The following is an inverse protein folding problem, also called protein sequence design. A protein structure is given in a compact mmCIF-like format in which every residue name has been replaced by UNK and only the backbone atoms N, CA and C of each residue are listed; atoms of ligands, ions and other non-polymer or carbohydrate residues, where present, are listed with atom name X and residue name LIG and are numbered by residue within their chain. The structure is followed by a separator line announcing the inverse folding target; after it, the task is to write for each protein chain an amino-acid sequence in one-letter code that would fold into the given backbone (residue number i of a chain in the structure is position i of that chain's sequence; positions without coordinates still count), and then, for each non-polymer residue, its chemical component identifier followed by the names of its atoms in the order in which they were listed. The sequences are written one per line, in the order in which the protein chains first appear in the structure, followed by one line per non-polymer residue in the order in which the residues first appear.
data_IF_964650035430
#
_entry.id   IF_964650035430
#
_cell.length_a   1.000
_cell.length_b   1.000
_cell.length_c   1.000
_cell.angle_alpha   90.00
_cell.angle_beta   90.00
_cell.angle_gamma   90.00
#
_symmetry.space_group_name_H-M   'P 1'
#
loop_
_entity.id
_entity.type
_entity.pdbx_description
1 polymer ?
#
# COMPACT_ATOMS: atom_id res chain seq x y z
N UNK A 1 -67.37 -14.53 14.61
CA UNK A 1 -66.46 -15.64 14.92
C UNK A 1 -66.02 -15.31 13.39
N UNK A 2 -64.68 -14.73 14.07
CA UNK A 2 -63.24 -14.17 12.96
C UNK A 2 -62.48 -15.35 12.96
N UNK A 3 -62.13 -16.16 12.10
CA UNK A 3 -60.92 -17.39 12.02
C UNK A 3 -59.32 -16.32 11.79
N UNK A 4 -58.71 -16.87 12.09
CA UNK A 4 -57.52 -15.90 11.99
C UNK A 4 -56.79 -16.63 11.02
N UNK A 5 -56.35 -15.90 9.74
CA UNK A 5 -55.16 -16.35 8.98
C UNK A 5 -53.91 -16.43 9.38
N UNK A 6 -53.10 -17.20 9.40
CA UNK A 6 -51.79 -17.92 9.59
C UNK A 6 -51.42 -17.67 7.82
N UNK A 7 -50.30 -16.93 8.25
CA UNK A 7 -49.58 -16.41 7.15
C UNK A 7 -48.00 -17.57 7.25
N UNK A 8 -48.09 -18.28 6.42
CA UNK A 8 -46.60 -19.02 6.70
C UNK A 8 -45.52 -18.50 5.70
N UNK A 9 -44.98 -17.70 6.58
CA UNK A 9 -43.55 -17.36 5.75
C UNK A 9 -42.72 -18.32 5.93
N UNK A 10 -43.03 -18.88 4.54
CA UNK A 10 -41.39 -19.78 4.19
C UNK A 10 -40.29 -18.80 4.02
N UNK A 11 -39.32 -19.08 4.93
CA UNK A 11 -38.06 -18.25 4.47
C UNK A 11 -37.19 -19.31 3.35
N UNK A 12 -36.36 -18.83 2.61
CA UNK A 12 -35.82 -19.55 1.85
C UNK A 12 -34.76 -19.25 2.08
N UNK A 13 -34.29 -20.54 3.14
CA UNK A 13 -32.52 -20.63 3.49
C UNK A 13 -32.11 -21.24 2.13
N UNK A 14 -30.91 -20.22 1.64
CA UNK A 14 -29.89 -20.42 0.45
C UNK A 14 -29.07 -21.09 1.21
N UNK A 15 -29.20 -22.44 1.32
CA UNK A 15 -28.04 -23.20 1.17
C UNK A 15 -26.54 -22.72 0.28
N UNK A 16 -25.62 -22.73 0.52
CA UNK A 16 -24.74 -22.13 -0.22
C UNK A 16 -24.28 -23.50 -0.27
N UNK A 17 -24.12 -23.64 -2.07
CA UNK A 17 -23.99 -25.03 -2.59
C UNK A 17 -22.34 -25.24 -2.12
N UNK A 18 -22.50 -26.43 -1.56
CA UNK A 18 -20.74 -26.80 -1.16
C UNK A 18 -20.13 -27.11 -2.43
N UNK A 19 -18.91 -26.74 -3.23
CA UNK A 19 -18.19 -26.57 -4.38
C UNK A 19 -17.88 -27.94 -4.67
N UNK A 20 -18.50 -28.84 -4.98
CA UNK A 20 -17.84 -30.35 -5.40
C UNK A 20 -16.62 -30.35 -6.06
N UNK A 21 -16.61 -29.55 -7.34
CA UNK A 21 -15.22 -29.42 -8.45
C UNK A 21 -13.99 -28.79 -7.78
N UNK A 22 -12.78 -28.87 -8.42
CA UNK A 22 -11.81 -28.36 -7.91
C UNK A 22 -11.74 -26.97 -9.06
N UNK A 23 -12.49 -27.42 -9.74
CA UNK A 23 -12.35 -26.34 -11.16
C UNK A 23 -12.43 -24.92 -10.89
N UNK A 24 -11.50 -24.03 -10.78
CA UNK A 24 -11.43 -22.80 -10.84
C UNK A 24 -10.24 -21.79 -10.46
N UNK A 25 -10.30 -20.78 -9.95
CA UNK A 25 -9.07 -20.02 -9.30
C UNK A 25 -8.71 -20.16 -7.54
N UNK A 26 -7.93 -20.21 -7.19
CA UNK A 26 -7.23 -20.59 -6.06
C UNK A 26 -5.95 -19.57 -5.81
N UNK A 27 -6.08 -19.68 -4.61
CA UNK A 27 -4.75 -19.09 -3.79
C UNK A 27 -4.55 -20.24 -3.41
N UNK A 28 -3.02 -20.53 -3.86
CA UNK A 28 -2.15 -21.71 -3.17
C UNK A 28 -1.20 -21.24 -2.44
N UNK A 29 -0.92 -21.70 -0.82
CA UNK A 29 0.10 -21.61 0.15
C UNK A 29 0.93 -23.15 0.23
N UNK A 30 1.93 -22.46 0.17
CA UNK A 30 3.25 -23.72 0.58
C UNK A 30 4.00 -23.35 1.56
N UNK A 31 4.18 -24.03 2.41
CA UNK A 31 4.63 -23.92 3.56
C UNK A 31 6.11 -24.68 4.23
N UNK A 32 6.56 -23.68 3.48
CA UNK A 32 8.11 -24.19 3.36
C UNK A 32 8.63 -23.85 4.42
N UNK A 33 9.46 -24.44 5.06
CA UNK A 33 9.55 -24.57 6.74
C UNK A 33 8.78 -23.48 7.36
N UNK A 34 8.99 -22.67 8.44
CA UNK A 34 8.24 -21.46 8.94
C UNK A 34 8.10 -20.15 7.92
N UNK A 35 7.80 -20.31 6.49
CA UNK A 35 8.14 -19.52 5.44
C UNK A 35 6.56 -20.06 4.67
N UNK A 36 5.67 -18.96 4.69
CA UNK A 36 4.04 -18.82 4.16
C UNK A 36 4.57 -19.00 2.19
N UNK A 37 4.61 -19.41 1.48
CA UNK A 37 4.89 -19.45 -0.31
C UNK A 37 3.78 -19.27 -1.23
N UNK A 38 3.01 -18.15 -1.79
CA UNK A 38 1.43 -17.86 -1.80
C UNK A 38 1.64 -17.63 -3.42
N UNK A 39 1.27 -18.24 -4.29
CA UNK A 39 0.99 -18.18 -5.94
C UNK A 39 -0.50 -18.75 -6.25
N UNK A 40 -0.87 -18.36 -7.09
CA UNK A 40 -2.44 -18.40 -7.99
C UNK A 40 -2.29 -19.81 -8.15
N UNK A 41 -3.36 -20.42 -8.49
CA UNK A 41 -3.56 -21.82 -8.78
C UNK A 41 -5.06 -22.08 -9.51
N UNK A 42 -4.41 -22.07 -10.80
CA UNK A 42 -5.64 -22.37 -11.30
C UNK A 42 -6.25 -23.81 -12.04
N UNK A 43 -6.91 -24.46 -12.33
CA UNK A 43 -7.30 -25.14 -12.19
C UNK A 43 -8.82 -25.61 -13.01
N UNK A 44 -8.75 -26.89 -13.99
CA UNK A 44 -9.54 -27.04 -14.91
C UNK A 44 -9.60 -28.86 -14.97
N UNK A 45 -11.26 -29.11 -14.98
CA UNK A 45 -11.43 -30.45 -14.66
C UNK A 45 -12.00 -31.13 -15.63
N UNK A 46 -11.42 -32.34 -16.37
CA UNK A 46 -12.40 -32.88 -17.80
C UNK A 46 -11.85 -34.21 -17.29
N UNK A 47 -13.28 -34.83 -17.02
CA UNK A 47 -13.60 -36.29 -16.15
C UNK A 47 -12.83 -36.16 -15.24
N UNK A 48 -11.91 -36.97 -15.05
CA UNK A 48 -10.75 -36.95 -13.50
C UNK A 48 -9.10 -36.25 -13.84
N UNK A 49 -9.00 -35.93 -15.22
CA UNK A 49 -8.17 -35.68 -16.21
C UNK A 49 -8.46 -34.02 -15.29
N UNK A 50 -7.16 -33.34 -14.78
CA UNK A 50 -6.75 -32.02 -13.60
C UNK A 50 -5.63 -31.51 -14.72
N UNK A 51 -6.30 -30.15 -15.42
CA UNK A 51 -4.88 -29.70 -15.84
C UNK A 51 -4.85 -27.55 -15.38
N UNK A 52 -3.90 -27.65 -15.40
CA UNK A 52 -4.04 -26.00 -14.69
C UNK A 52 -2.27 -25.57 -14.75
N UNK A 53 -2.32 -24.72 -13.67
CA UNK A 53 -1.25 -23.69 -13.50
C UNK A 53 -1.24 -23.63 -12.33
N UNK A 54 0.42 -23.56 -11.49
CA UNK A 54 0.36 -22.77 -10.27
C UNK A 54 1.77 -21.30 -10.39
N UNK A 55 0.76 -20.46 -10.54
CA UNK A 55 1.57 -19.59 -10.88
C UNK A 55 1.74 -19.31 -12.22
N UNK A 56 3.31 -19.28 -12.81
CA UNK A 56 3.59 -19.56 -14.32
C UNK A 56 3.90 -20.75 -14.80
N UNK A 57 4.02 -22.19 -13.58
CA UNK A 57 4.23 -23.34 -13.91
C UNK A 57 2.84 -24.26 -14.13
N UNK A 58 3.10 -24.71 -15.24
CA UNK A 58 1.98 -26.22 -15.69
C UNK A 58 1.82 -27.08 -14.73
N UNK A 59 0.39 -27.27 -14.62
CA UNK A 59 0.00 -28.49 -13.49
C UNK A 59 -0.55 -29.35 -14.42
N UNK A 60 -0.14 -30.78 -13.91
CA UNK A 60 -0.90 -31.76 -14.70
C UNK A 60 -1.48 -32.94 -13.49
N UNK A 61 -2.81 -33.41 -14.02
CA UNK A 61 -2.71 -34.35 -12.09
C UNK A 61 -4.35 -34.81 -13.04
N UNK A 62 -4.88 -35.58 -11.29
CA UNK A 62 -6.06 -35.88 -11.32
C UNK A 62 -7.06 -35.75 -10.24
N UNK A 63 -7.88 -36.06 -10.34
CA UNK A 63 -9.30 -35.22 -9.43
C UNK A 63 -10.27 -37.07 -9.20
N UNK A 64 -9.86 -37.11 -8.26
CA UNK A 64 -11.08 -38.74 -8.03
C UNK A 64 -11.34 -38.74 -6.26
N UNK A 65 -12.65 -39.06 -6.10
CA UNK A 65 -12.74 -39.23 -4.84
C UNK A 65 -12.70 -38.03 -3.82
N UNK A 66 -12.67 -37.01 -4.61
CA UNK A 66 -12.56 -35.81 -3.29
C UNK A 66 -10.79 -35.32 -3.22
N UNK A 67 -9.92 -36.39 -3.67
CA UNK A 67 -8.37 -36.13 -3.79
C UNK A 67 -7.97 -35.68 -5.19
N UNK A 68 -7.20 -34.59 -4.82
CA UNK A 68 -5.96 -34.22 -6.01
C UNK A 68 -4.53 -34.98 -6.13
N UNK A 69 -4.12 -35.26 -7.13
CA UNK A 69 -2.76 -35.92 -7.12
C UNK A 69 -2.57 -35.33 -8.64
N UNK A 70 -1.03 -34.30 -8.50
CA UNK A 70 -0.79 -33.81 -9.78
C UNK A 70 0.57 -33.11 -9.28
N UNK A 71 1.60 -32.85 -10.60
CA UNK A 71 2.95 -32.22 -10.87
C UNK A 71 3.14 -31.31 -11.14
N UNK A 72 3.82 -30.27 -10.52
CA UNK A 72 3.87 -29.07 -10.78
C UNK A 72 5.61 -28.94 -11.58
N UNK A 73 5.90 -28.41 -13.02
CA UNK A 73 6.98 -28.22 -12.94
C UNK A 73 7.69 -26.98 -12.86
N UNK A 74 8.46 -26.79 -11.60
CA UNK A 74 8.37 -25.27 -11.33
C UNK A 74 10.39 -24.90 -11.70
N UNK A 75 10.62 -26.24 -12.73
CA UNK A 75 12.17 -25.43 -13.30
C UNK A 75 12.80 -26.50 -13.97
N UNK A 76 14.19 -26.76 -14.86
CA UNK A 76 14.33 -28.03 -15.31
C UNK A 76 14.85 -29.14 -14.47
N UNK A 77 14.73 -28.98 -13.44
CA UNK A 77 15.37 -29.60 -11.91
C UNK A 77 14.56 -29.66 -11.06
N UNK A 78 13.58 -29.58 -11.18
CA UNK A 78 12.11 -28.81 -10.09
C UNK A 78 10.90 -29.32 -10.24
N UNK A 79 11.01 -30.32 -9.71
CA UNK A 79 9.03 -30.67 -9.54
C UNK A 79 8.49 -30.82 -8.12
N UNK A 80 7.57 -30.35 -7.93
CA UNK A 80 6.69 -30.03 -7.28
C UNK A 80 5.38 -31.26 -7.03
N UNK A 81 5.54 -32.19 -6.51
CA UNK A 81 4.40 -33.59 -6.23
C UNK A 81 3.41 -32.96 -5.47
N UNK A 82 1.88 -32.48 -6.01
CA UNK A 82 0.58 -31.72 -5.19
C UNK A 82 -0.01 -33.41 -4.93
N UNK A 83 -0.31 -33.21 -3.42
CA UNK A 83 -1.51 -34.34 -2.47
C UNK A 83 -2.31 -33.22 -1.67
N UNK A 84 -3.79 -33.97 -2.21
CA UNK A 84 -4.26 -33.04 -1.67
C UNK A 84 -5.54 -33.81 -1.43
N UNK A 85 -7.19 -33.14 -0.92
CA UNK A 85 -8.25 -33.45 -0.14
C UNK A 85 -9.12 -32.02 -0.34
N UNK A 86 -10.26 -31.78 -1.40
CA UNK A 86 -10.83 -30.68 -2.12
C UNK A 86 -11.95 -31.21 -0.11
N UNK A 87 -12.14 -30.05 0.67
CA UNK A 87 -12.95 -29.52 1.53
C UNK A 87 -13.87 -28.29 1.50
N UNK A 88 -14.85 -28.29 0.71
CA UNK A 88 -15.53 -27.03 0.07
C UNK A 88 -14.86 -26.23 -0.53
N UNK A 89 -14.41 -24.71 -0.17
CA UNK A 89 -13.69 -23.87 -0.51
C UNK A 89 -12.49 -23.92 -0.23
N UNK A 90 -11.63 -24.65 -0.03
CA UNK A 90 -10.25 -25.32 0.73
C UNK A 90 -10.00 -26.53 0.13
N UNK A 91 -8.56 -26.49 -0.59
CA UNK A 91 -7.71 -27.90 -0.50
C UNK A 91 -6.65 -27.81 1.00
N UNK A 92 -6.57 -29.21 0.91
CA UNK A 92 -5.67 -29.17 2.35
C UNK A 92 -5.00 -30.97 2.26
N UNK A 93 -3.42 -30.50 1.90
CA UNK A 93 -2.60 -31.74 1.63
C UNK A 93 -1.07 -31.42 1.91
N UNK A 94 -0.21 -32.04 1.29
CA UNK A 94 1.05 -31.69 1.48
C UNK A 94 1.62 -31.93 -0.10
N UNK A 95 2.70 -30.93 -0.20
CA UNK A 95 3.43 -30.51 -1.51
C UNK A 95 5.05 -31.24 -1.34
N UNK A 96 5.46 -32.05 -1.64
CA UNK A 96 6.78 -32.51 -1.88
C UNK A 96 7.87 -31.98 -3.06
N UNK A 97 9.09 -31.69 -3.39
CA UNK A 97 10.37 -31.22 -3.38
C UNK A 97 10.35 -32.76 -4.16
N UNK A 98 10.36 -33.14 -5.84
CA UNK A 98 10.26 -34.85 -5.64
C UNK A 98 12.09 -35.01 -5.34
N UNK A 99 12.75 -34.02 -6.36
CA UNK A 99 14.51 -34.52 -6.05
C UNK A 99 14.88 -34.42 -4.47
N UNK A 100 14.46 -33.75 -3.54
CA UNK A 100 14.95 -33.18 -2.40
C UNK A 100 14.35 -34.60 -1.62
N UNK A 101 13.28 -35.09 -1.84
CA UNK A 101 12.17 -35.88 -1.20
C UNK A 101 11.94 -35.10 0.10
N UNK A 102 11.41 -33.94 0.06
CA UNK A 102 11.19 -32.74 1.31
C UNK A 102 9.52 -33.18 0.99
N UNK A 103 9.23 -32.60 1.76
CA UNK A 103 7.00 -32.68 2.30
C UNK A 103 7.73 -31.35 2.81
N UNK A 104 6.01 -30.71 2.42
CA UNK A 104 5.63 -29.61 3.70
C UNK A 104 4.38 -29.43 3.20
N UNK A 105 3.45 -28.56 4.14
CA UNK A 105 1.73 -28.48 3.94
C UNK A 105 1.47 -27.54 3.05
N UNK A 106 0.74 -28.10 2.21
CA UNK A 106 0.13 -27.61 0.70
C UNK A 106 -1.67 -27.23 1.79
N UNK A 107 -1.75 -25.92 1.39
CA UNK A 107 -3.30 -25.63 1.35
C UNK A 107 -3.80 -24.69 0.08
N UNK A 108 -4.86 -24.97 -0.22
CA UNK A 108 -5.24 -23.96 -1.10
C UNK A 108 -6.78 -23.43 -0.89
N UNK A 109 -7.04 -22.11 -1.02
CA UNK A 109 -8.62 -21.86 -0.92
C UNK A 109 -8.70 -20.71 -1.90
N UNK A 110 -10.25 -20.90 -2.01
CA UNK A 110 -10.85 -20.23 -3.46
C UNK A 110 -10.74 -18.98 -3.34
N UNK A 111 -10.00 -18.40 -4.44
CA UNK A 111 -9.54 -17.01 -4.99
C UNK A 111 -11.55 -16.66 -4.67
N UNK A 112 -11.61 -15.48 -3.81
CA UNK A 112 -13.06 -14.70 -3.94
C UNK A 112 -12.80 -14.47 -5.25
N UNK A 113 -14.11 -14.76 -5.07
CA UNK A 113 -14.44 -14.13 -7.27
C UNK A 113 -14.82 -12.59 -6.71
N UNK A 114 -14.07 -11.95 -7.55
CA UNK A 114 -14.33 -10.28 -7.79
C UNK A 114 -15.73 -9.82 -7.66
N UNK A 115 -16.39 -9.75 -6.82
CA UNK A 115 -17.99 -9.53 -6.60
C UNK A 115 -17.87 -9.28 -7.82
N UNK A 116 -19.22 -9.90 -8.30
CA UNK A 116 -19.75 -9.89 -9.58
C UNK A 116 -21.23 -8.71 -9.40
N UNK A 117 -21.14 -7.37 -8.42
CA UNK A 117 -21.96 -6.37 -8.10
C UNK A 117 -20.65 -5.22 -8.17
N UNK A 118 -21.44 -3.84 -8.48
CA UNK A 118 -20.58 -2.57 -8.84
C UNK A 118 -19.99 -2.25 -7.09
N UNK A 119 -18.28 -1.51 -7.67
CA UNK A 119 -17.94 -1.37 -6.62
C UNK A 119 -18.47 -0.40 -5.26
N UNK A 120 -18.03 -0.99 -3.85
CA UNK A 120 -18.97 -0.36 -3.30
C UNK A 120 -17.88 0.53 -2.49
N UNK A 121 -18.94 1.46 -2.24
CA UNK A 121 -18.37 2.81 -0.56
C UNK A 121 -18.61 2.42 0.40
N UNK A 122 -17.61 2.35 1.20
CA UNK A 122 -17.28 1.36 2.80
C UNK A 122 -16.88 3.12 3.44
N UNK A 123 -17.84 3.64 4.72
CA UNK A 123 -17.63 4.23 5.41
C UNK A 123 -16.94 3.90 6.60
N UNK A 124 -15.68 4.06 6.87
CA UNK A 124 -14.97 3.46 8.27
C UNK A 124 -14.53 4.33 9.15
N UNK A 125 -14.98 4.14 10.66
CA UNK A 125 -15.15 5.30 11.57
C UNK A 125 -13.99 4.41 13.06
N UNK A 126 -12.91 5.46 12.25
CA UNK A 126 -11.76 4.66 13.03
C UNK A 126 -11.84 4.82 14.52
N UNK A 127 -11.47 3.42 15.31
CA UNK A 127 -11.71 3.39 17.14
C UNK A 127 -10.35 2.84 17.56
N UNK A 128 -10.13 2.66 16.60
CA UNK A 128 -8.39 2.39 17.14
C UNK A 128 -7.27 2.64 16.24
N UNK A 129 -6.19 2.98 16.55
CA UNK A 129 -4.50 3.61 15.75
C UNK A 129 -3.77 2.77 15.66
N UNK A 130 -3.10 1.95 14.96
CA UNK A 130 -2.36 1.33 15.02
C UNK A 130 -0.37 1.94 15.33
N UNK A 131 0.50 1.79 15.73
CA UNK A 131 1.28 2.31 15.34
C UNK A 131 2.65 1.68 15.01
N UNK A 132 2.12 0.55 13.75
CA UNK A 132 3.46 -0.41 13.10
C UNK A 132 3.15 -0.73 11.52
N UNK A 133 3.57 -0.97 10.50
CA UNK A 133 3.40 -1.71 9.97
C UNK A 133 3.29 -3.73 9.85
N UNK A 134 2.60 -4.11 10.17
CA UNK A 134 2.87 -5.60 10.23
C UNK A 134 1.76 -6.14 9.88
N UNK A 135 1.95 -7.69 9.09
CA UNK A 135 1.09 -8.64 9.16
C UNK A 135 0.48 -9.30 9.88
N UNK A 136 0.80 -9.20 11.60
CA UNK A 136 0.50 -9.79 12.90
C UNK A 136 -0.94 -8.54 13.32
N UNK A 137 -1.37 -7.32 12.27
CA UNK A 137 -2.19 -6.78 12.80
C UNK A 137 -3.46 -7.28 12.20
N UNK A 138 -4.45 -7.28 12.84
CA UNK A 138 -6.37 -7.83 12.31
C UNK A 138 -6.66 -6.74 11.63
N UNK A 139 -6.96 -7.20 10.23
CA UNK A 139 -8.09 -6.45 9.62
C UNK A 139 -9.07 -5.69 10.11
N UNK A 140 -9.55 -4.24 10.24
CA UNK A 140 -10.61 -3.41 10.79
C UNK A 140 -11.50 -3.46 9.66
N UNK A 141 -11.08 -4.01 7.97
CA UNK A 141 -12.38 -3.56 7.07
C UNK A 141 -11.58 -4.88 6.11
N UNK A 142 -12.28 -5.71 5.28
CA UNK A 142 -12.14 -6.13 4.16
C UNK A 142 -12.70 -5.55 2.72
N UNK A 143 -11.78 -4.81 1.79
CA UNK A 143 -12.24 -4.54 0.94
C UNK A 143 -11.89 -5.35 -0.74
N UNK A 144 -13.24 -5.03 -1.46
CA UNK A 144 -12.75 -5.66 -3.08
C UNK A 144 -11.97 -4.52 -3.93
N UNK A 145 -10.53 -5.08 -4.86
CA UNK A 145 -10.38 -4.31 -5.70
C UNK A 145 -11.60 -3.86 -6.63
N UNK A 146 -11.38 -2.13 -6.57
CA UNK A 146 -12.84 -1.20 -6.82
C UNK A 146 -13.26 -0.60 -6.27
N UNK A 147 -13.16 -1.21 -4.92
CA UNK A 147 -14.07 -0.27 -3.79
C UNK A 147 -13.53 0.65 -3.37
N UNK A 148 -14.62 1.74 -2.85
CA UNK A 148 -13.67 3.22 -1.95
C UNK A 148 -13.69 2.58 -0.64
N UNK A 149 -12.93 3.91 0.18
CA UNK A 149 -12.83 3.91 1.90
C UNK A 149 -12.90 5.15 1.72
N UNK A 150 -14.22 5.97 2.44
CA UNK A 150 -14.08 6.69 3.02
C UNK A 150 -13.96 6.64 4.70
N UNK A 151 -13.03 7.66 5.24
CA UNK A 151 -12.13 7.41 6.78
C UNK A 151 -11.59 8.38 6.99
N UNK A 152 -11.11 8.54 8.55
CA UNK A 152 -10.08 9.67 8.60
C UNK A 152 -9.00 9.23 9.68
N UNK A 153 -8.09 10.15 9.54
CA UNK A 153 -6.82 9.87 11.00
C UNK A 153 -6.83 11.19 11.42
N UNK A 154 -6.15 10.60 13.06
CA UNK A 154 -5.68 11.65 13.78
C UNK A 154 -4.09 12.04 13.46
N UNK A 155 -3.80 13.54 13.95
CA UNK A 155 -2.48 13.69 13.97
C UNK A 155 -1.29 13.18 14.42
N UNK A 156 0.15 13.12 13.76
CA UNK A 156 0.88 12.56 14.31
C UNK A 156 1.31 12.25 15.97
N UNK A 157 0.51 13.30 16.31
CA UNK A 157 0.33 13.24 18.09
C UNK A 157 -0.54 12.67 18.70
N UNK A 158 -1.82 11.87 17.54
CA UNK A 158 -3.00 10.90 18.29
C UNK A 158 -3.99 11.97 18.63
N UNK A 159 -4.49 13.14 17.94
CA UNK A 159 -5.11 14.15 18.42
C UNK A 159 -6.49 13.89 17.10
N UNK A 160 -7.37 14.34 17.61
CA UNK A 160 -8.53 13.69 16.37
C UNK A 160 -8.98 15.08 15.93
N UNK A 161 -10.10 15.16 14.90
CA UNK A 161 -11.10 16.24 14.08
C UNK A 161 -11.00 17.12 15.05
N UNK A 162 -11.49 16.90 16.40
CA UNK A 162 -12.52 17.43 17.51
C UNK A 162 -11.03 18.55 18.84
N UNK A 163 -9.89 17.78 18.52
CA UNK A 163 -8.63 18.37 19.08
C UNK A 163 -8.58 17.34 20.66
N UNK A 164 -9.60 16.38 20.60
CA UNK A 164 -9.00 15.05 21.32
C UNK A 164 -8.32 14.05 21.37
N UNK A 165 -7.29 13.92 22.26
CA UNK A 165 -6.26 12.65 21.95
C UNK A 165 -6.91 11.72 22.16
N UNK A 166 -6.58 10.81 21.25
CA UNK A 166 -7.30 9.44 20.85
C UNK A 166 -6.18 8.13 20.88
N UNK A 167 -5.19 8.53 21.17
CA UNK A 167 -4.14 7.77 21.30
C UNK A 167 -2.50 8.15 21.56
N UNK A 168 -1.99 7.59 21.87
CA UNK A 168 -0.17 8.24 21.81
C UNK A 168 0.35 8.77 20.46
N UNK A 169 1.23 9.54 20.61
CA UNK A 169 2.13 9.77 19.15
C UNK A 169 2.70 9.07 18.58
N UNK A 170 3.45 9.42 17.25
CA UNK A 170 4.51 8.73 16.54
C UNK A 170 3.55 8.28 15.74
N UNK A 171 3.24 9.10 14.92
CA UNK A 171 2.09 8.69 13.28
C UNK A 171 1.57 7.42 13.39
N UNK A 172 0.46 7.96 14.30
CA UNK A 172 -0.58 7.07 14.42
C UNK A 172 -1.67 6.38 13.19
N UNK A 173 -1.88 5.34 12.82
CA UNK A 173 -2.14 4.99 11.34
C UNK A 173 -3.57 3.91 11.41
N UNK A 174 -4.68 4.44 10.52
CA UNK A 174 -5.82 4.09 10.70
C UNK A 174 -5.73 2.65 9.05
N UNK A 175 -5.92 2.00 10.10
CA UNK A 175 -6.08 0.44 9.61
C UNK A 175 -5.63 -0.58 10.06
N UNK A 176 -5.27 -2.13 9.90
CA UNK A 176 -4.85 -2.33 8.03
C UNK A 176 -6.35 -2.44 7.54
N UNK A 177 -6.36 -2.57 6.14
CA UNK A 177 -7.68 -2.54 5.34
C UNK A 177 -6.86 -3.70 4.30
N UNK A 178 -7.68 -4.95 4.48
CA UNK A 178 -7.70 -5.97 3.59
C UNK A 178 -8.12 -6.12 2.86
N UNK A 179 -7.41 -6.32 1.30
CA UNK A 179 -7.65 -6.23 -0.07
C UNK A 179 -8.01 -7.49 -0.54
N UNK A 180 -8.92 -7.86 -0.61
CA UNK A 180 -9.53 -9.62 -0.97
C UNK A 180 -8.39 -9.91 -2.24
N UNK A 181 -8.28 -10.85 -2.50
CA UNK A 181 -7.32 -11.36 -3.28
C UNK A 181 -6.17 -11.24 -3.90
N UNK A 182 -5.63 -10.09 -2.30
CA UNK A 182 -3.99 -9.64 -2.69
C UNK A 182 -3.24 -10.97 -1.73
N UNK A 183 -1.91 -10.92 -2.98
CA UNK A 183 -1.13 -11.79 -2.22
C UNK A 183 0.21 -11.23 -2.63
N UNK A 184 1.27 -11.87 -2.12
CA UNK A 184 3.03 -11.18 -2.44
C UNK A 184 3.08 -11.44 -3.45
N UNK A 185 3.47 -10.28 -3.94
CA UNK A 185 4.38 -10.42 -5.34
C UNK A 185 3.34 -9.89 -6.46
N UNK A 186 2.40 -9.35 -5.80
CA UNK A 186 1.06 -8.64 -6.41
C UNK A 186 1.41 -6.73 -6.56
N UNK A 187 0.55 -6.07 -7.21
CA UNK A 187 0.70 -4.71 -6.93
C UNK A 187 -0.49 -3.98 -6.73
N UNK A 188 -0.45 -3.60 -5.18
CA UNK A 188 -1.72 -2.81 -4.61
C UNK A 188 -1.86 -0.92 -5.41
N UNK A 189 -3.15 -1.22 -5.80
CA UNK A 189 -3.17 0.13 -6.32
C UNK A 189 -4.21 1.29 -5.14
N UNK A 190 -3.21 2.24 -4.96
CA UNK A 190 -4.71 3.37 -4.24
C UNK A 190 -4.55 4.15 -5.00
N UNK A 191 -5.42 4.96 -5.10
CA UNK A 191 -6.00 6.16 -5.74
C UNK A 191 -6.55 7.08 -4.66
N UNK A 192 -6.14 8.05 -4.23
CA UNK A 192 -6.44 9.07 -3.30
C UNK A 192 -8.11 9.77 -4.28
N UNK A 193 -8.91 9.29 -4.02
CA UNK A 193 -10.10 10.39 -4.08
C UNK A 193 -10.00 11.50 -3.46
N UNK A 194 -10.13 11.50 -2.42
CA UNK A 194 -10.07 13.25 -1.53
C UNK A 194 -8.65 12.96 -0.33
N UNK A 195 -8.29 13.92 -0.10
CA UNK A 195 -7.57 14.24 1.20
C UNK A 195 -8.00 15.81 1.85
N UNK A 196 -8.36 15.65 2.91
CA UNK A 196 -8.91 17.05 3.02
C UNK A 196 -8.87 17.43 4.42
N UNK A 197 -8.54 18.76 4.90
CA UNK A 197 -8.16 19.21 6.57
C UNK A 197 -9.71 18.76 6.97
N UNK A 198 -9.98 18.31 8.12
CA UNK A 198 -11.25 18.18 8.73
C UNK A 198 -10.87 18.89 10.26
N UNK A 199 -9.85 19.95 10.64
CA UNK A 199 -9.57 21.02 12.00
C UNK A 199 -8.62 21.89 11.58
N UNK A 200 -9.04 23.16 12.44
CA UNK A 200 -8.64 24.75 11.75
C UNK A 200 -6.84 24.80 12.78
N UNK A 201 -6.47 23.57 12.92
CA UNK A 201 -5.08 23.93 13.80
C UNK A 201 -4.14 22.77 13.55
N UNK A 202 -2.99 23.50 13.33
CA UNK A 202 -2.09 22.27 12.86
C UNK A 202 -0.69 22.85 14.24
N UNK A 203 0.33 21.29 14.44
CA UNK A 203 1.63 21.54 15.68
C UNK A 203 3.06 21.70 14.30
N UNK A 204 3.52 22.39 14.62
CA UNK A 204 5.09 21.99 13.72
C UNK A 204 6.40 22.31 14.74
N UNK A 205 7.54 21.86 14.90
CA UNK A 205 8.53 21.92 15.22
C UNK A 205 9.42 23.18 15.05
N UNK A 206 9.84 23.62 15.91
CA UNK A 206 10.55 25.43 15.66
C UNK A 206 11.60 24.88 15.51
N UNK A 207 12.36 23.88 14.85
CA UNK A 207 13.79 24.28 14.64
C UNK A 207 13.78 23.03 13.75
N UNK A 208 15.21 23.43 12.29
CA UNK A 208 15.47 22.62 11.13
C UNK A 208 16.15 21.22 12.22
N UNK A 209 16.19 20.40 12.00
CA UNK A 209 16.71 18.93 12.17
C UNK A 209 18.57 19.18 12.52
N UNK A 210 18.97 18.33 12.90
CA UNK A 210 20.39 18.48 13.35
C UNK A 210 21.00 17.97 11.58
N UNK A 211 20.46 16.84 11.43
CA UNK A 211 20.73 16.08 10.72
C UNK A 211 20.76 16.77 8.91
N UNK A 212 20.20 18.14 8.80
CA UNK A 212 20.40 18.54 7.29
C UNK A 212 21.06 20.09 7.81
N UNK A 213 21.38 20.17 8.75
CA UNK A 213 22.49 21.46 9.15
C UNK A 213 24.10 20.93 9.00
N UNK A 214 24.75 22.05 8.85
CA UNK A 214 26.54 21.47 8.82
C UNK A 214 26.74 21.88 10.68
N UNK A 215 27.22 20.88 11.34
CA UNK A 215 28.01 20.50 12.25
C UNK A 215 28.45 22.69 13.23
N UNK A 216 29.25 23.10 12.10
CA UNK A 216 29.65 24.09 13.11
C UNK A 216 28.30 25.52 13.06
N UNK A 217 27.25 25.02 11.85
CA UNK A 217 26.11 25.69 12.26
C UNK A 217 25.42 25.76 13.54
N UNK A 218 25.39 24.20 13.83
CA UNK A 218 24.45 23.53 14.80
C UNK A 218 25.72 24.34 16.26
N UNK A 219 26.67 24.65 16.17
CA UNK A 219 27.37 24.88 17.39
C UNK A 219 27.39 26.17 17.58
N UNK A 220 27.27 26.67 16.77
CA UNK A 220 26.99 28.66 16.90
C UNK A 220 25.85 28.71 17.12
N UNK A 221 24.47 27.76 16.78
CA UNK A 221 23.31 28.32 16.85
C UNK A 221 22.74 28.71 17.91
N UNK A 222 22.05 30.13 17.89
CA UNK A 222 21.77 30.43 19.57
C UNK A 222 20.13 29.60 19.54
N UNK A 223 20.24 29.52 21.11
CA UNK A 223 19.12 28.71 21.80
C UNK A 223 17.94 29.66 21.09
N UNK A 224 16.93 29.19 20.90
CA UNK A 224 14.96 29.60 20.88
C UNK A 224 14.69 29.40 22.35
N UNK A 225 14.12 30.54 22.74
CA UNK A 225 13.38 29.69 24.09
C UNK A 225 12.28 30.82 23.22
N UNK A 226 10.96 30.23 24.03
CA UNK A 226 9.35 30.54 23.92
C UNK A 226 9.27 30.85 22.66
N UNK A 227 9.82 30.33 21.51
CA UNK A 227 9.23 29.69 19.98
C UNK A 227 7.87 28.95 20.30
N UNK A 228 6.69 29.63 19.84
CA UNK A 228 5.25 28.53 19.62
C UNK A 228 5.43 28.33 18.11
N UNK A 229 5.24 27.02 17.53
CA UNK A 229 5.38 26.49 15.79
C UNK A 229 3.64 26.13 16.20
N UNK A 230 2.24 26.89 16.51
CA UNK A 230 1.43 25.50 16.48
C UNK A 230 0.64 27.27 15.19
N UNK A 231 0.06 26.74 14.74
CA UNK A 231 -0.92 27.25 13.71
C UNK A 231 -2.16 27.32 13.27
N UNK A 232 -2.80 28.61 12.76
CA UNK A 232 -4.15 28.24 12.45
C UNK A 232 -4.31 28.22 10.99
N UNK A 233 -5.08 27.39 10.48
CA UNK A 233 -5.82 26.96 9.29
C UNK A 233 -6.97 27.12 9.00
N UNK A 234 -6.89 28.39 8.33
CA UNK A 234 -7.86 28.72 7.46
C UNK A 234 -8.52 28.36 6.14
N UNK A 235 -9.21 27.10 6.20
CA UNK A 235 -9.76 25.97 4.86
C UNK A 235 -10.04 26.63 4.09
N UNK A 236 -11.55 27.88 4.19
CA UNK A 236 -12.18 28.53 3.13
C UNK A 236 -11.06 29.48 2.50
N UNK A 237 -10.12 30.47 3.37
CA UNK A 237 -8.85 31.26 2.32
C UNK A 237 -7.96 30.49 1.55
N UNK A 238 -7.82 29.33 1.96
CA UNK A 238 -6.38 28.17 1.77
C UNK A 238 -5.39 28.47 2.33
N UNK A 239 -5.37 29.13 3.09
CA UNK A 239 -3.56 29.31 3.71
C UNK A 239 -3.79 28.89 5.25
N UNK A 240 -2.35 29.03 5.80
CA UNK A 240 -2.33 28.99 6.93
C UNK A 240 -1.00 30.16 7.45
N UNK A 241 -1.14 30.44 9.22
CA UNK A 241 -0.50 31.11 9.55
C UNK A 241 -0.15 31.04 11.02
N UNK A 242 0.60 30.98 11.73
CA UNK A 242 1.21 31.15 13.10
C UNK A 242 0.37 31.61 13.89
N UNK A 243 -0.27 30.83 14.85
CA UNK A 243 -0.87 31.46 16.37
C UNK A 243 -0.45 32.33 17.36
N UNK A 244 0.81 32.60 17.09
CA UNK A 244 1.45 33.62 18.01
C UNK A 244 2.65 33.80 17.55
N UNK A 245 2.55 34.85 16.26
CA UNK A 245 3.89 35.51 15.14
C UNK A 245 4.52 36.06 16.16
N UNK A 246 5.96 36.50 15.26
CA UNK A 246 6.94 37.36 16.08
C UNK A 246 6.41 37.79 15.18
N UNK A 247 7.45 39.37 15.91
CA UNK A 247 7.37 40.57 15.10
C UNK A 247 7.64 40.25 13.37
N UNK A 248 8.40 39.60 13.04
CA UNK A 248 9.20 39.37 11.75
C UNK A 248 8.37 38.20 11.05
N UNK A 249 7.02 37.79 11.59
CA UNK A 249 6.33 37.01 10.74
C UNK A 249 5.05 37.35 10.91
N UNK A 250 4.66 38.37 11.31
CA UNK A 250 3.05 38.55 11.73
C UNK A 250 2.39 39.00 9.94
N UNK A 251 3.12 38.77 9.47
CA UNK A 251 2.04 38.54 8.16
C UNK A 251 2.40 37.44 7.03
N UNK A 252 3.16 36.51 8.19
CA UNK A 252 3.44 35.62 7.35
C UNK A 252 2.49 34.37 6.73
N UNK A 253 1.98 34.20 6.32
CA UNK A 253 1.38 32.90 5.41
C UNK A 253 1.91 31.91 4.36
N UNK A 254 1.39 30.96 4.58
CA UNK A 254 1.72 29.95 3.68
C UNK A 254 0.49 28.95 3.12
N UNK A 255 0.53 28.97 1.87
CA UNK A 255 -0.84 28.08 1.02
C UNK A 255 -1.16 26.55 1.45
N UNK A 256 -2.15 26.24 1.98
CA UNK A 256 -2.92 24.95 1.83
C UNK A 256 -2.62 23.97 1.09
N UNK A 257 -1.94 22.57 1.63
CA UNK A 257 -1.45 21.75 0.35
C UNK A 257 -1.59 20.63 1.12
N UNK A 258 -2.73 20.25 1.09
CA UNK A 258 -3.04 18.65 2.31
C UNK A 258 -2.45 17.53 1.75
N UNK A 259 -1.90 16.77 2.20
CA UNK A 259 -1.42 15.34 1.99
C UNK A 259 -0.93 14.00 2.92
N UNK A 260 -0.87 13.06 2.95
CA UNK A 260 -0.61 12.10 3.71
C UNK A 260 0.87 11.57 3.90
N UNK A 261 1.46 11.51 4.85
CA UNK A 261 2.69 11.50 5.59
C UNK A 261 3.35 9.89 5.73
N UNK A 262 1.88 9.03 5.63
CA UNK A 262 1.84 7.47 5.82
C UNK A 262 1.32 6.72 4.93
N UNK A 263 1.40 6.21 3.83
CA UNK A 263 0.91 5.55 3.39
C UNK A 263 1.27 4.23 3.37
N UNK A 264 0.85 2.42 3.31
CA UNK A 264 2.06 1.78 3.34
C UNK A 264 0.90 0.65 3.51
N UNK A 265 1.74 -0.58 2.85
CA UNK A 265 0.95 -1.79 3.48
C UNK A 265 1.79 -2.58 4.41
N UNK A 266 1.12 -3.52 4.88
CA UNK A 266 2.09 -4.55 5.79
C UNK A 266 3.53 -5.11 5.18
N UNK A 267 4.46 -5.10 5.68
CA UNK A 267 5.71 -5.87 5.36
C UNK A 267 5.67 -7.41 5.88
N UNK A 268 5.83 -8.05 4.66
CA UNK A 268 5.61 -9.84 4.91
C UNK A 268 6.76 -10.42 6.21
N UNK A 269 6.73 -11.38 6.10
CA UNK A 269 7.28 -12.45 6.58
C UNK A 269 7.40 -11.98 8.31
N UNK A 270 6.57 -12.02 8.97
CA UNK A 270 6.23 -11.40 10.35
C UNK A 270 7.00 -10.08 10.98
N UNK A 271 7.53 -9.47 10.30
CA UNK A 271 8.23 -7.85 10.07
C UNK A 271 7.25 -7.40 11.08
N UNK A 272 7.94 -6.07 11.54
CA UNK A 272 7.27 -5.40 12.66
C UNK A 272 7.90 -3.67 12.37
N UNK A 273 7.68 -2.58 11.52
CA UNK A 273 8.00 -1.52 11.48
C UNK A 273 7.59 -0.94 12.33
N UNK A 274 7.45 0.30 13.02
CA UNK A 274 7.18 1.71 13.45
C UNK A 274 6.48 2.13 12.46
N UNK A 275 5.19 3.18 12.55
CA UNK A 275 4.31 3.89 11.88
C UNK A 275 5.44 5.24 10.82
N UNK A 276 6.38 6.05 11.98
CA UNK A 276 7.54 6.49 11.65
C UNK A 276 8.49 5.81 10.34
N UNK A 277 8.55 4.72 10.15
CA UNK A 277 9.82 4.41 9.29
C UNK A 277 9.31 3.89 8.12
N UNK A 278 9.78 4.07 7.19
CA UNK A 278 9.41 3.97 5.42
C UNK A 278 10.49 2.97 4.53
N UNK A 279 10.12 2.07 3.69
CA UNK A 279 10.69 1.01 2.59
C UNK A 279 10.01 0.55 1.83
N UNK A 280 10.71 -0.43 1.48
CA UNK A 280 10.01 -0.70 0.27
C UNK A 280 8.31 -1.38 0.16
N UNK A 281 8.03 -1.16 1.60
CA UNK A 281 6.24 -0.89 1.52
C UNK A 281 5.82 0.15 1.79
N UNK A 282 5.93 1.43 1.58
CA UNK A 282 5.89 2.76 1.74
C UNK A 282 6.09 2.70 3.17
N UNK A 283 5.05 3.15 3.50
CA UNK A 283 5.20 3.75 5.30
C UNK A 283 5.50 5.03 5.05
N UNK A 284 6.50 5.94 6.49
CA UNK A 284 6.12 7.43 6.57
C UNK A 284 7.23 8.32 5.62
N UNK A 285 6.58 8.08 4.04
CA UNK A 285 7.34 8.60 2.84
C UNK A 285 6.88 9.92 3.01
N UNK A 286 6.28 10.63 3.47
CA UNK A 286 6.55 12.27 4.07
C UNK A 286 6.97 13.18 2.59
N UNK A 287 5.83 12.66 1.56
CA UNK A 287 6.23 13.27 0.12
C UNK A 287 5.22 13.98 -0.24
N UNK A 288 5.16 15.21 -0.35
CA UNK A 288 4.67 16.13 -0.50
C UNK A 288 3.38 16.29 -1.42
N UNK A 289 3.99 15.38 -2.66
CA UNK A 289 2.75 14.87 -4.14
C UNK A 289 2.23 13.77 -4.02
N UNK A 290 1.91 12.92 -2.26
CA UNK A 290 0.53 12.47 -1.64
C UNK A 290 -0.56 12.72 -1.17
N UNK A 291 -0.68 13.70 -2.13
CA UNK A 291 -1.96 14.82 -2.46
C UNK A 291 -3.42 14.01 -2.86
N UNK A 292 -4.61 14.80 -2.68
CA UNK A 292 -6.20 14.18 -3.65
C UNK A 292 -5.51 14.40 -5.28
N UNK A 293 -6.31 13.08 -5.57
CA UNK A 293 -5.48 13.01 -6.90
C UNK A 293 -4.61 12.32 -7.59
N UNK A 294 -3.49 11.83 -6.24
CA UNK A 294 -2.40 10.55 -6.76
C UNK A 294 -3.23 9.21 -6.66
N UNK A 295 -2.14 8.65 -7.62
CA UNK A 295 -2.01 7.02 -7.54
C UNK A 295 -1.08 6.82 -6.92
N UNK A 296 -0.81 5.85 -5.99
CA UNK A 296 -0.14 4.88 -5.43
C UNK A 296 0.12 3.40 -5.45
N UNK A 297 1.40 3.06 -6.06
CA UNK A 297 1.51 1.71 -6.73
C UNK A 297 2.43 1.21 -5.08
N UNK A 298 1.98 0.23 -4.41
CA UNK A 298 2.63 -0.45 -3.64
C UNK A 298 3.21 -2.08 -3.91
N UNK A 299 4.27 -2.77 -3.55
CA UNK A 299 4.28 -3.67 -3.52
C UNK A 299 3.67 -4.73 -2.54
N UNK A 300 2.71 -5.52 -3.05
CA UNK A 300 2.06 -6.57 -2.03
C UNK A 300 2.77 -7.79 -0.90
N UNK A 301 3.36 -7.86 0.32
CA UNK A 301 4.40 -8.40 0.75
C UNK A 301 3.56 -9.39 1.55
N UNK A 302 2.02 -9.30 1.99
CA UNK A 302 1.32 -9.96 3.20
C UNK A 302 0.10 -10.36 2.61
N UNK A 303 -0.46 -10.93 2.87
CA UNK A 303 -1.45 -11.81 2.31
C UNK A 303 -2.96 -10.53 2.75
N UNK A 304 -3.45 -10.16 1.70
CA UNK A 304 -4.61 -9.19 1.83
C UNK A 304 -3.70 -7.53 1.49
N UNK A 305 -2.62 -7.58 1.16
CA UNK A 305 -1.76 -6.38 1.04
C UNK A 305 -1.94 -5.80 2.40
N UNK A 306 -2.88 -5.33 3.22
CA UNK A 306 -2.93 -5.03 5.04
C UNK A 306 -2.44 -3.53 4.43
N UNK A 307 -3.08 -2.48 4.28
CA UNK A 307 -3.19 -0.80 3.96
C UNK A 307 -3.48 -0.11 4.84
N UNK A 308 -2.47 0.60 5.41
CA UNK A 308 -2.42 1.47 6.11
C UNK A 308 -2.04 2.76 6.08
N UNK A 309 -3.04 4.04 6.46
CA UNK A 309 -2.97 5.50 6.15
C UNK A 309 -3.15 6.36 7.17
N UNK A 310 -2.44 7.44 7.00
CA UNK A 310 -2.34 8.54 8.59
C UNK A 310 -1.41 9.62 8.58
N UNK A 311 -0.93 9.95 9.22
CA UNK A 311 -0.32 11.46 9.09
C UNK A 311 -0.35 12.43 8.34
N UNK A 312 -1.33 13.28 8.34
CA UNK A 312 -1.73 14.05 8.06
C UNK A 312 -1.39 15.58 7.92
N UNK A 313 -0.51 16.02 6.50
CA UNK A 313 -0.17 17.42 6.74
C UNK A 313 -0.66 18.35 5.88
N UNK A 314 -1.21 19.29 6.68
CA UNK A 314 -1.80 20.63 6.19
C UNK A 314 -0.61 21.26 5.13
N UNK A 315 0.23 21.12 4.96
CA UNK A 315 1.49 21.42 3.90
C UNK A 315 2.84 20.78 4.71
N UNK A 316 3.89 20.51 3.75
CA UNK A 316 5.07 20.30 3.73
C UNK A 316 6.00 20.49 3.08
N UNK A 317 6.90 21.51 3.23
CA UNK A 317 8.53 21.76 2.45
C UNK A 317 9.05 20.16 2.44
N UNK A 318 10.00 20.57 0.64
CA UNK A 318 10.70 19.65 0.82
C UNK A 318 11.52 19.17 1.80
N UNK A 319 11.98 18.03 1.83
CA UNK A 319 13.04 17.37 3.05
C UNK A 319 12.46 17.30 4.20
N UNK A 320 10.97 17.81 4.67
CA UNK A 320 10.54 17.64 6.13
C UNK A 320 11.48 18.43 7.02
N UNK A 321 12.18 19.50 6.75
CA UNK A 321 12.74 20.14 7.21
C UNK A 321 13.34 20.02 9.13
N UNK A 322 12.13 20.03 9.61
CA UNK A 322 11.78 20.69 10.83
C UNK A 322 11.14 18.95 11.53
N UNK A 323 11.21 18.18 10.92
CA UNK A 323 10.56 16.66 11.29
C UNK A 323 9.60 16.40 11.90
N UNK A 324 8.67 17.77 11.19
CA UNK A 324 7.12 17.52 11.37
C UNK A 324 7.00 18.85 10.46
N UNK A 325 5.86 18.39 9.71
CA UNK A 325 4.89 19.12 8.72
C UNK A 325 4.01 20.10 9.66
N UNK A 326 3.03 20.73 8.96
CA UNK A 326 2.07 21.16 9.56
C UNK A 326 1.33 20.05 10.13
N UNK A 327 0.98 19.34 11.35
CA UNK A 327 0.72 18.11 11.72
C UNK A 327 -0.81 18.25 11.87
N UNK A 328 -1.79 17.54 11.49
CA UNK A 328 -3.15 17.69 11.28
C UNK A 328 -3.83 16.69 10.78
N UNK A 329 -5.08 16.23 11.74
CA UNK A 329 -5.82 15.47 11.46
C UNK A 329 -6.81 15.02 9.89
N UNK A 330 -6.97 14.55 9.15
CA UNK A 330 -7.17 14.51 7.46
C UNK A 330 -8.23 13.40 7.81
N UNK A 331 -9.46 14.23 6.75
CA UNK A 331 -10.41 13.29 5.98
C UNK A 331 -9.46 12.78 5.15
N UNK A 332 -10.42 11.23 4.85
CA UNK A 332 -9.12 10.28 3.99
C UNK A 332 -10.46 9.45 2.66
N UNK A 333 -10.57 9.74 1.33
CA UNK A 333 -11.21 8.69 0.97
C UNK A 333 -9.86 8.06 -0.42
N UNK A 334 -10.27 6.98 -0.66
CA UNK A 334 -9.66 6.36 -1.43
C UNK A 334 -10.22 5.59 -2.25
N UNK A 335 -10.15 4.79 -3.28
CA UNK A 335 -10.22 3.49 -4.25
C UNK A 335 -9.35 2.52 -4.02
N UNK A 336 -9.28 1.33 -3.56
CA UNK A 336 -8.04 0.46 -4.34
C UNK A 336 -8.15 -0.26 -5.18
N UNK A 337 -7.00 -1.06 -5.82
CA UNK A 337 -7.71 -1.86 -7.18
C UNK A 337 -5.65 -2.72 -6.45
N UNK A 338 -5.90 -3.95 -7.75
CA UNK A 338 -5.26 -4.99 -7.70
C UNK A 338 -4.25 -4.80 -9.11
N UNK A 339 -3.51 -5.38 -9.29
CA UNK A 339 -2.54 -6.14 -10.65
C UNK A 339 -1.80 -7.57 -10.04
N UNK A 340 -2.15 -8.11 -10.69
CA UNK A 340 -1.60 -9.27 -10.48
C UNK A 340 -0.48 -9.18 -10.61
N UNK A 341 1.02 -10.08 -10.07
CA UNK A 341 2.53 -9.98 -9.69
C UNK A 341 3.00 -8.50 -10.48
N UNK A 342 4.25 -8.39 -10.83
CA UNK A 342 4.99 -7.20 -10.65
C UNK A 342 5.20 -6.32 -10.35
N UNK A 343 5.09 -6.98 -8.86
CA UNK A 343 4.86 -5.65 -7.55
C UNK A 343 6.64 -4.82 -7.65
N UNK A 344 6.20 -3.47 -7.84
CA UNK A 344 7.27 -2.12 -7.99
C UNK A 344 8.49 -2.62 -6.72
N UNK A 345 9.88 -2.31 -6.39
CA UNK A 345 10.70 -2.92 -6.05
C UNK A 345 10.53 -1.71 -4.69
N UNK A 346 10.53 -0.24 -4.80
CA UNK A 346 9.71 0.65 -4.04
C UNK A 346 8.61 1.14 -4.30
N UNK A 347 7.66 2.26 -3.96
CA UNK A 347 6.46 2.85 -4.14
C UNK A 347 6.90 3.46 -5.39
N UNK A 348 5.88 3.65 -6.17
CA UNK A 348 5.41 4.18 -7.12
C UNK A 348 4.67 4.93 -7.29
N UNK A 349 4.31 6.06 -7.83
CA UNK A 349 3.34 7.18 -7.78
C UNK A 349 2.91 7.83 -9.19
N UNK A 350 1.58 8.52 -9.63
CA UNK A 350 1.41 8.81 -10.28
C UNK A 350 0.57 10.27 -10.19
N UNK A 351 0.69 11.49 -10.59
CA UNK A 351 -0.70 12.41 -11.04
C UNK A 351 -0.84 13.39 -12.10
N UNK A 352 -1.58 13.87 -12.60
CA UNK A 352 -2.07 14.37 -13.98
C UNK A 352 -0.63 14.73 -14.03
N UNK A 353 0.54 14.75 -13.97
CA UNK A 353 1.46 15.92 -14.38
C UNK A 353 3.03 14.66 -14.49
N UNK A 354 3.16 13.88 -13.52
CA UNK A 354 4.81 12.97 -13.61
C UNK A 354 3.91 11.36 -13.19
N UNK A 355 4.75 11.41 -13.76
CA UNK A 355 5.11 9.91 -13.29
C UNK A 355 6.44 10.10 -12.23
N UNK A 356 6.34 9.08 -10.89
CA UNK A 356 7.19 9.33 -9.97
C UNK A 356 7.96 8.31 -9.24
N UNK A 357 8.87 7.77 -9.19
CA UNK A 357 9.01 6.20 -8.56
C UNK A 357 10.43 6.75 -7.52
N UNK A 358 9.82 6.16 -6.17
CA UNK A 358 10.68 6.06 -4.71
C UNK A 358 12.09 5.55 -5.05
N UNK A 359 13.23 6.08 -3.96
CA UNK A 359 14.04 5.80 -3.87
C UNK A 359 13.98 5.99 -1.92
N UNK A 360 14.28 4.72 -1.43
CA UNK A 360 14.16 4.72 0.11
C UNK A 360 15.83 4.13 0.76
N UNK A 361 16.41 4.92 1.63
CA UNK A 361 17.52 4.36 1.85
C UNK A 361 17.97 4.63 3.37
N UNK A 362 19.56 4.35 3.51
CA UNK A 362 19.89 5.30 4.74
C UNK A 362 20.89 6.45 4.64
N UNK A 363 20.65 6.84 2.96
CA UNK A 363 22.13 7.86 2.48
C UNK A 363 21.20 7.81 1.16
N UNK A 364 21.11 9.57 1.10
CA UNK A 364 20.85 10.29 0.07
C UNK A 364 21.37 9.36 -1.71
N UNK A 365 22.86 9.47 -1.40
CA UNK A 365 23.08 8.86 -2.40
C UNK A 365 22.76 7.08 -2.88
N UNK A 366 21.98 7.20 -2.11
CA UNK A 366 21.75 5.57 -2.55
C UNK A 366 20.07 5.59 -2.58
N UNK A 367 19.63 6.53 -1.65
CA UNK A 367 18.34 6.45 -2.65
C UNK A 367 18.00 7.51 -3.74
N UNK A 368 18.96 8.15 -3.84
CA UNK A 368 19.02 9.04 -5.17
C UNK A 368 19.22 7.55 -6.30
N UNK A 369 19.96 6.61 -6.28
CA UNK A 369 20.22 5.46 -7.12
C UNK A 369 19.14 4.09 -7.31
N UNK A 370 18.54 4.57 -6.46
CA UNK A 370 17.49 3.63 -6.31
C UNK A 370 16.30 4.58 -7.07
N UNK A 371 15.97 5.48 -6.73
CA UNK A 371 14.84 6.05 -7.21
C UNK A 371 14.99 6.28 -8.73
N UNK A 372 16.05 6.61 -9.53
CA UNK A 372 16.57 6.43 -10.77
C UNK A 372 16.57 4.98 -11.51
N UNK A 373 17.22 4.18 -10.85
CA UNK A 373 16.87 2.61 -11.43
C UNK A 373 15.39 2.04 -11.50
N UNK A 374 14.67 2.28 -10.28
CA UNK A 374 12.90 2.31 -10.64
C UNK A 374 12.23 3.05 -11.47
N UNK A 375 12.63 4.48 -11.89
CA UNK A 375 11.89 4.87 -13.13
C UNK A 375 12.03 4.79 -13.84
N UNK A 376 13.49 4.51 -14.60
CA UNK A 376 14.21 3.59 -16.10
C UNK A 376 13.66 2.21 -16.03
N UNK A 377 13.25 1.38 -15.07
CA UNK A 377 12.38 -0.08 -15.05
C UNK A 377 10.84 0.47 -14.98
N UNK A 378 10.46 1.50 -14.94
CA UNK A 378 9.47 1.78 -15.07
C UNK A 378 8.90 2.05 -16.49
N UNK A 379 9.96 2.89 -17.13
CA UNK A 379 9.92 3.22 -18.88
C UNK A 379 9.95 2.01 -19.51
N UNK A 380 11.02 0.90 -19.36
CA UNK A 380 11.67 -0.02 -19.83
C UNK A 380 10.68 -1.38 -19.67
N UNK A 381 9.72 -1.35 -18.87
CA UNK A 381 8.63 -2.25 -18.62
C UNK A 381 7.27 -1.55 -19.24
N UNK A 382 6.60 -0.50 -18.92
CA UNK A 382 5.39 0.20 -19.80
C UNK A 382 5.76 0.62 -20.99
N UNK A 383 6.29 1.60 -21.07
CA UNK A 383 6.70 1.98 -22.32
C UNK A 383 7.67 1.29 -23.47
N UNK A 384 8.05 -0.03 -23.19
CA UNK A 384 8.83 -0.47 -24.06
C UNK A 384 10.34 -0.06 -24.13
N UNK A 385 10.58 0.77 -23.62
CA UNK A 385 11.67 1.66 -24.00
C UNK A 385 13.18 1.05 -23.79
N UNK A 386 14.15 0.88 -24.79
CA UNK A 386 15.27 0.15 -24.09
C UNK A 386 16.46 1.07 -23.69
N UNK A 387 17.21 1.08 -23.27
CA UNK A 387 18.05 1.34 -22.56
C UNK A 387 18.79 2.99 -22.99
N UNK A 388 19.16 2.87 -24.00
CA UNK A 388 19.64 4.39 -24.64
C UNK A 388 18.31 5.56 -25.24
N UNK A 389 17.34 4.55 -25.25
CA UNK A 389 15.60 5.72 -25.28
C UNK A 389 15.91 5.99 -23.82
N UNK A 390 15.73 5.29 -22.98
CA UNK A 390 15.38 5.47 -21.76
C UNK A 390 16.40 6.60 -20.99
N UNK A 391 17.66 6.27 -21.55
CA UNK A 391 18.96 7.87 -21.27
C UNK A 391 18.86 9.14 -22.10
N UNK A 392 18.05 8.69 -23.01
CA UNK A 392 17.25 10.09 -24.02
C UNK A 392 16.29 11.24 -23.35
N UNK A 393 15.03 10.41 -22.98
CA UNK A 393 14.30 10.65 -22.37
C UNK A 393 14.90 11.49 -20.98
N UNK A 394 15.17 10.52 -20.16
CA UNK A 394 15.32 10.93 -18.70
C UNK A 394 16.96 11.72 -18.56
N UNK A 395 17.55 11.44 -19.56
CA UNK A 395 18.73 12.72 -19.51
C UNK A 395 18.24 14.53 -19.66
N UNK A 396 17.43 14.27 -20.30
CA UNK A 396 16.75 15.58 -20.82
C UNK A 396 15.21 16.06 -19.87
N UNK A 397 14.84 15.50 -19.17
CA UNK A 397 13.17 15.43 -18.44
C UNK A 397 13.53 14.80 -17.24
N UNK A 398 14.35 14.19 -16.20
CA UNK A 398 14.24 13.87 -15.19
C UNK A 398 14.68 14.88 -14.05
N UNK A 399 13.37 15.14 -13.34
CA UNK A 399 13.56 15.70 -11.78
C UNK A 399 13.26 14.63 -10.82
N UNK A 400 14.49 15.59 -9.98
CA UNK A 400 14.51 15.14 -8.66
C UNK A 400 13.93 16.04 -7.14
N UNK A 401 13.28 14.91 -6.17
CA UNK A 401 12.43 16.00 -5.17
C UNK A 401 13.15 14.89 -4.15
N UNK A 402 13.99 15.88 -2.97
CA UNK A 402 14.16 15.21 -1.54
C UNK A 402 12.93 15.56 -0.94
N UNK A 403 12.36 13.95 -0.63
CA UNK A 403 10.78 13.82 0.24
C UNK A 403 10.89 14.42 1.13
N UNK A 404 12.13 13.87 2.17
CA UNK A 404 11.93 14.04 3.54
C UNK A 404 13.90 13.41 4.05
N UNK A 405 14.20 13.73 5.10
CA UNK A 405 15.44 13.22 5.43
C UNK A 405 15.84 14.08 7.10
N UNK A 406 14.59 13.42 7.43
CA UNK A 406 14.46 13.34 9.08
C UNK A 406 14.47 11.89 9.68
N UNK A 407 14.00 10.80 8.72
CA UNK A 407 13.07 9.83 9.57
C UNK A 407 14.70 8.52 9.30
N UNK A 408 14.39 7.40 10.10
CA UNK A 408 15.35 6.70 9.84
C UNK A 408 16.16 6.25 8.29
N UNK A 409 15.67 6.29 7.21
CA UNK A 409 15.71 6.16 5.74
C UNK A 409 15.23 7.56 5.20
N UNK A 410 16.45 7.69 4.01
CA UNK A 410 15.95 9.12 3.52
C UNK A 410 15.20 9.01 2.55
N UNK A 411 14.01 9.74 1.67
CA UNK A 411 13.41 9.60 0.61
C UNK A 411 13.78 10.67 -0.32
N UNK A 412 14.09 10.10 -1.59
CA UNK A 412 14.46 10.85 -2.90
C UNK A 412 13.45 10.07 -4.24
N UNK A 413 12.54 11.26 -4.62
CA UNK A 413 12.09 10.56 -5.81
C UNK A 413 12.28 11.04 -7.25
N UNK A 414 12.60 10.33 -7.85
CA UNK A 414 12.79 10.49 -9.52
C UNK A 414 11.57 10.72 -10.28
N UNK A 415 11.38 11.87 -11.24
CA UNK A 415 10.20 11.90 -11.77
C UNK A 415 10.45 12.72 -12.94
N UNK A 416 9.46 12.22 -13.77
CA UNK A 416 9.39 12.43 -15.21
C UNK A 416 7.87 12.89 -15.99
N UNK A 417 8.06 14.33 -16.32
CA UNK A 417 6.74 15.01 -16.97
C UNK A 417 5.92 13.80 -17.85
N UNK A 418 4.53 13.62 -17.95
CA UNK A 418 3.84 12.58 -18.36
C UNK A 418 3.56 13.29 -19.84
N UNK A 419 4.15 15.03 -20.04
CA UNK A 419 4.08 15.71 -21.10
C UNK A 419 4.95 15.43 -22.28
N UNK A 420 6.09 14.81 -21.87
CA UNK A 420 7.40 14.16 -22.37
C UNK A 420 7.29 12.89 -22.42
N UNK A 421 6.06 12.21 -22.10
CA UNK A 421 5.81 10.63 -22.35
C UNK A 421 5.23 10.47 -23.49
N UNK A 422 4.39 11.45 -23.53
CA UNK A 422 2.82 11.71 -24.21
C UNK A 422 3.11 11.74 -26.05
N UNK A 423 4.46 11.88 -25.95
CA UNK A 423 5.14 11.60 -27.54
C UNK A 423 5.61 10.98 -28.31
N UNK A 424 5.62 9.51 -27.01
CA UNK A 424 6.62 8.47 -27.06
C UNK A 424 5.37 7.84 -27.86
N UNK A 425 5.74 7.00 -29.29
CA UNK A 425 5.35 5.77 -30.07
C UNK A 425 5.73 4.83 -29.17
N UNK A 426 4.36 4.04 -28.78
CA UNK A 426 4.79 3.02 -27.93
C UNK A 426 4.31 1.83 -29.05
N UNK A 427 5.01 1.09 -29.33
CA UNK A 427 5.09 0.09 -30.35
C UNK A 427 3.59 -1.05 -29.52
N UNK A 428 2.80 -0.69 -30.35
CA UNK A 428 1.65 -1.74 -30.10
C UNK A 428 2.13 -3.63 -30.73
N UNK A 429 2.79 -4.11 -29.94
CA UNK A 429 2.68 -5.78 -30.05
C UNK A 429 1.86 -6.51 -30.00
#
# INVERSE_FOLDING_TARGET
MLRPIVLLVVGCMAFAQIATTPSGKWISNLKYFDNDDYDRLQLDLNGTKLAGKLGQNSFDGTFQDGRIEGLVKAGPHETIKLLGALKGDRIEGTATLVEEKLDFKWEAYREAQKNAGPPQTHAFEPSQFEHYFSDAIKPVLHVNPGDTVKTWSVDAGGTDPKGLRRTAGGNPLTGPFYVEGAIPGDTLVVHFNRIALNRDTAISSPLIVNSALNAGYIEDRKKVEDYNADWKLDREAGFASLQKPTANLKNYKVPLAPMLGCVGVAPGGGNRFRSGYLGSFGGNMDYNQVREGVTIYLPVSALGALLFVGDGHALQGAGELTGNALETSMDIEFTVDLVAGGAPRNPRMENQDYLMASGIAGSLDEAFRQATTNLVRWLEKDYKLNAAEVSSVLGTSIVYDIAEVVDPQVHVVAKVPKSVLADLTVAQN
#
